data_IF_143265265535
#
_entry.id   IF_143265265535
#
_cell.length_a   1.000
_cell.length_b   1.000
_cell.length_c   1.000
_cell.angle_alpha   90.00
_cell.angle_beta   90.00
_cell.angle_gamma   90.00
#
_symmetry.space_group_name_H-M   'P 1'
#
loop_
_entity.id
_entity.type
_entity.pdbx_description
1 polymer ?
#
# COMPACT_ATOMS: atom_id res chain seq x y z
N UNK A 1 14.07 22.56 8.44
CA UNK A 1 12.91 21.64 8.15
C UNK A 1 12.25 21.72 9.25
N UNK A 2 11.16 21.85 9.54
CA UNK A 2 10.70 21.70 10.81
C UNK A 2 10.04 20.42 10.73
N UNK A 3 10.54 19.40 11.59
CA UNK A 3 9.66 17.88 12.04
C UNK A 3 8.73 18.39 12.74
N UNK A 4 7.38 18.15 12.06
CA UNK A 4 6.12 17.92 12.87
C UNK A 4 6.32 16.55 13.85
N UNK A 5 5.71 16.84 14.74
CA UNK A 5 5.89 15.91 16.07
C UNK A 5 4.29 15.85 16.03
N UNK A 6 3.73 14.73 15.40
CA UNK A 6 1.97 14.25 15.27
C UNK A 6 2.01 13.77 16.33
N UNK A 7 0.95 13.20 17.03
CA UNK A 7 0.99 12.58 18.21
C UNK A 7 -0.63 12.23 17.56
N UNK A 8 -0.78 10.26 17.32
CA UNK A 8 -2.07 10.16 17.01
C UNK A 8 -2.68 9.68 18.55
N UNK A 9 -3.69 9.80 19.28
CA UNK A 9 -3.88 9.53 20.46
C UNK A 9 -4.83 8.39 20.02
N UNK A 10 -4.70 6.87 20.29
CA UNK A 10 -5.59 5.38 20.09
C UNK A 10 -6.74 5.91 20.33
N UNK A 11 -7.41 5.29 18.90
CA UNK A 11 -8.82 5.18 19.37
C UNK A 11 -9.01 3.67 19.53
N UNK A 12 -9.83 3.07 20.50
CA UNK A 12 -9.95 1.69 20.60
C UNK A 12 -11.66 1.53 20.38
N UNK A 13 -12.42 0.48 19.50
CA UNK A 13 -13.81 0.32 19.95
C UNK A 13 -13.53 -1.21 19.76
N UNK A 14 -13.89 -2.07 20.61
CA UNK A 14 -13.95 -3.81 21.26
C UNK A 14 -12.23 -3.89 21.04
N UNK A 15 -12.01 -4.48 20.23
CA UNK A 15 -10.69 -5.29 19.47
C UNK A 15 -9.70 -4.54 17.97
N UNK A 16 -10.48 -3.45 18.04
CA UNK A 16 -9.66 -2.76 17.10
C UNK A 16 -9.73 -1.30 17.26
N UNK A 17 -8.51 -0.98 17.04
CA UNK A 17 -7.82 0.92 16.98
C UNK A 17 -8.27 1.15 15.65
N UNK A 18 -9.04 2.04 15.74
CA UNK A 18 -9.33 2.90 14.50
C UNK A 18 -8.71 4.21 14.24
N UNK A 19 -7.27 4.18 14.90
CA UNK A 19 -6.71 5.37 14.66
C UNK A 19 -5.46 4.76 14.20
N UNK A 20 -4.93 5.25 12.99
CA UNK A 20 -3.46 5.09 12.16
C UNK A 20 -2.66 6.43 12.06
N UNK A 21 -1.08 5.71 12.68
CA UNK A 21 0.22 6.98 12.48
C UNK A 21 0.45 6.78 11.41
N UNK A 22 0.57 7.81 10.04
CA UNK A 22 0.92 8.24 9.10
C UNK A 22 2.53 7.76 9.04
N UNK A 23 3.23 8.11 9.53
CA UNK A 23 5.03 8.52 9.76
C UNK A 23 4.96 6.60 10.31
N UNK A 24 4.36 6.44 11.15
CA UNK A 24 4.22 4.93 11.58
C UNK A 24 3.94 3.68 10.24
N UNK A 25 3.02 4.10 9.95
CA UNK A 25 2.57 3.39 8.67
C UNK A 25 3.48 3.23 7.66
N UNK A 26 4.36 4.58 7.62
CA UNK A 26 5.33 4.51 6.15
C UNK A 26 7.14 3.70 6.78
N UNK A 27 7.42 3.91 8.20
CA UNK A 27 8.42 3.14 8.52
C UNK A 27 8.24 2.01 8.28
N UNK A 28 6.94 1.28 8.96
CA UNK A 28 6.79 -0.12 8.45
C UNK A 28 6.79 -0.61 7.40
N UNK A 29 6.23 -0.16 6.47
CA UNK A 29 6.24 -0.40 4.85
C UNK A 29 7.81 -0.50 4.51
N UNK A 30 8.45 0.76 4.99
CA UNK A 30 9.93 0.89 4.89
C UNK A 30 10.68 -0.39 5.57
N UNK A 31 10.22 -0.68 6.43
CA UNK A 31 11.21 -1.89 7.24
C UNK A 31 10.82 -3.27 6.06
N UNK A 32 9.63 -3.26 5.62
CA UNK A 32 8.92 -4.49 5.02
C UNK A 32 10.17 -4.75 3.74
N UNK A 33 9.91 -3.03 3.07
CA UNK A 33 11.13 -3.17 1.66
C UNK A 33 12.53 -3.37 1.88
N UNK A 34 13.04 -3.17 3.13
CA UNK A 34 14.38 -3.51 3.47
C UNK A 34 14.84 -4.77 3.96
N UNK A 35 13.33 -5.72 4.63
CA UNK A 35 13.67 -6.95 4.77
C UNK A 35 14.10 -7.68 3.08
N UNK A 36 13.25 -7.27 2.06
CA UNK A 36 12.58 -8.06 0.93
C UNK A 36 14.41 -7.27 -0.13
N UNK A 37 14.64 -6.56 -0.05
CA UNK A 37 15.90 -6.15 -0.38
C UNK A 37 17.46 -6.77 -0.56
N UNK A 38 17.20 -7.15 0.88
CA UNK A 38 18.33 -7.87 2.17
C UNK A 38 18.21 -9.34 1.14
N UNK A 39 16.68 -9.67 1.19
CA UNK A 39 16.82 -11.14 0.28
C UNK A 39 17.41 -11.57 -0.60
N UNK A 40 17.61 -10.00 -1.92
CA UNK A 40 17.78 -10.44 -3.14
C UNK A 40 16.36 -10.59 -4.13
N UNK A 41 16.43 -10.47 -5.37
CA UNK A 41 15.87 -10.61 -6.27
C UNK A 41 15.92 -12.33 -7.21
N UNK A 42 14.78 -12.98 -7.35
CA UNK A 42 14.86 -14.23 -8.08
C UNK A 42 14.05 -13.98 -9.57
N UNK A 43 13.89 -15.02 -10.15
CA UNK A 43 13.13 -14.77 -11.21
C UNK A 43 11.62 -14.83 -10.97
N UNK A 44 10.78 -13.90 -11.55
CA UNK A 44 9.38 -14.24 -11.02
C UNK A 44 8.50 -13.62 -11.99
N UNK A 45 7.13 -13.51 -12.28
CA UNK A 45 6.00 -12.45 -12.55
C UNK A 45 6.86 -11.32 -12.69
N UNK A 46 6.56 -10.57 -13.87
CA UNK A 46 7.04 -9.05 -13.78
C UNK A 46 5.78 -8.05 -13.99
N UNK A 47 4.51 -8.73 -13.92
CA UNK A 47 3.46 -8.09 -13.86
C UNK A 47 2.23 -8.40 -13.03
N UNK A 48 1.79 -7.98 -11.70
CA UNK A 48 0.96 -8.10 -10.82
C UNK A 48 -0.06 -7.48 -10.33
N UNK A 49 -0.92 -7.79 -10.53
CA UNK A 49 -2.75 -7.91 -9.87
C UNK A 49 -2.34 -8.27 -8.11
N UNK A 50 -2.61 -7.30 -7.46
CA UNK A 50 -2.74 -7.32 -6.10
C UNK A 50 -4.25 -7.16 -5.62
N UNK A 51 -5.20 -7.76 -5.16
CA UNK A 51 -6.30 -7.16 -4.93
C UNK A 51 -6.66 -7.85 -3.08
N UNK A 52 -6.76 -6.34 -2.35
CA UNK A 52 -6.73 -6.04 -1.51
C UNK A 52 -5.13 -6.19 -0.65
N UNK A 53 -4.49 -5.50 -1.79
CA UNK A 53 -3.10 -4.94 -1.28
C UNK A 53 -2.59 -3.58 -0.19
N UNK A 54 -3.76 -3.50 0.68
CA UNK A 54 -3.07 -2.27 1.64
C UNK A 54 -3.00 -2.49 2.59
N UNK A 55 -3.01 -3.93 3.45
CA UNK A 55 -2.33 -4.54 4.66
C UNK A 55 -2.27 -5.36 5.15
N UNK A 56 -1.45 -6.26 5.68
CA UNK A 56 -1.51 -7.48 6.02
C UNK A 56 -0.63 -8.33 4.83
N UNK A 57 -1.65 -9.58 4.24
CA UNK A 57 -0.63 -10.21 3.83
C UNK A 57 -0.84 -9.53 2.29
N UNK A 58 -1.67 -8.90 1.87
CA UNK A 58 -2.39 -8.41 0.26
C UNK A 58 -0.82 -7.36 0.11
N UNK A 59 -0.39 -6.31 1.88
CA UNK A 59 0.30 -5.58 1.31
C UNK A 59 1.99 -6.24 0.77
N UNK A 60 1.95 -7.35 2.17
CA UNK A 60 3.57 -8.08 2.19
C UNK A 60 3.29 -8.84 1.01
N UNK A 61 2.50 -9.34 0.31
CA UNK A 61 2.82 -9.83 -1.24
C UNK A 61 2.69 -8.77 -2.26
N UNK A 62 2.46 -7.93 -1.99
CA UNK A 62 2.94 -6.82 -3.18
C UNK A 62 4.14 -5.96 -2.82
N UNK A 63 4.92 -5.66 -1.41
CA UNK A 63 6.02 -5.68 -1.03
C UNK A 63 7.01 -7.07 -2.28
N UNK A 64 6.60 -8.05 -1.62
CA UNK A 64 7.62 -9.71 -2.16
C UNK A 64 7.55 -9.62 -3.76
N UNK A 65 6.33 -9.12 -4.21
CA UNK A 65 6.41 -9.57 -6.04
C UNK A 65 7.42 -8.26 -6.47
N UNK A 66 7.27 -6.75 -5.86
CA UNK A 66 7.95 -5.60 -6.02
C UNK A 66 9.25 -5.83 -6.06
N UNK A 67 9.65 -6.47 -5.09
CA UNK A 67 11.04 -6.45 -4.50
C UNK A 67 11.83 -7.59 -5.08
N UNK A 68 10.75 -8.86 -4.85
CA UNK A 68 11.57 -10.08 -4.96
C UNK A 68 11.86 -10.64 -6.39
N UNK A 69 10.67 -10.07 -7.02
CA UNK A 69 10.86 -9.95 -8.38
C UNK A 69 11.12 -9.20 -9.89
N UNK A 70 10.94 -7.79 -8.70
CA UNK A 70 10.94 -6.55 -9.66
C UNK A 70 9.74 -6.51 -10.61
N UNK A 71 8.86 -6.74 -10.34
CA UNK A 71 7.59 -6.99 -11.15
C UNK A 71 7.01 -5.11 -10.25
N UNK A 72 6.44 -4.98 -11.77
CA UNK A 72 5.51 -4.04 -11.94
C UNK A 72 3.77 -4.12 -10.70
N UNK A 73 3.63 -3.45 -10.28
CA UNK A 73 2.27 -4.00 -9.75
C UNK A 73 0.87 -2.69 -9.74
N UNK A 74 -0.37 -3.57 -9.94
CA UNK A 74 -1.56 -2.62 -9.73
C UNK A 74 -2.40 -2.86 -8.65
N UNK A 75 -2.38 -2.56 -7.53
CA UNK A 75 -3.02 -2.99 -6.43
C UNK A 75 -4.84 -2.36 -5.95
N UNK A 76 -5.40 -2.68 -5.62
CA UNK A 76 -6.78 -2.35 -5.93
C UNK A 76 -7.31 -2.68 -4.17
N UNK A 77 -7.81 -1.87 -3.30
CA UNK A 77 -7.96 -1.41 -1.96
C UNK A 77 -9.59 -0.67 -1.89
N UNK A 78 -9.84 -0.91 -0.21
CA UNK A 78 -11.02 -0.03 -0.28
C UNK A 78 -10.74 0.36 1.53
N UNK A 79 -9.96 1.77 1.30
CA UNK A 79 -9.65 2.68 2.33
C UNK A 79 -10.18 3.97 2.67
N UNK A 80 -9.93 4.39 3.86
CA UNK A 80 -10.82 5.62 4.15
C UNK A 80 -9.47 6.90 4.46
N UNK A 81 -10.23 7.54 3.60
CA UNK A 81 -9.51 8.57 3.90
C UNK A 81 -9.74 9.64 4.87
N UNK A 82 -8.32 10.38 5.17
CA UNK A 82 -8.93 11.24 6.76
C UNK A 82 -9.76 11.98 6.36
N UNK A 83 -10.47 12.50 7.50
CA UNK A 83 -11.87 13.40 7.55
C UNK A 83 -12.13 14.02 9.24
N UNK A 84 -11.76 15.44 8.75
CA UNK A 84 -11.46 16.19 9.97
C UNK A 84 -10.55 16.21 11.01
N UNK A 85 -11.12 15.17 12.12
CA UNK A 85 -9.99 15.15 13.37
C UNK A 85 -9.86 13.45 12.96
N UNK A 86 -10.58 12.44 12.30
CA UNK A 86 -10.26 10.99 11.82
C UNK A 86 -9.24 10.94 10.77
N UNK A 87 -7.86 10.12 11.18
CA UNK A 87 -7.00 9.57 10.60
C UNK A 87 -7.52 9.04 9.11
N UNK A 88 -7.13 8.91 8.43
CA UNK A 88 -6.70 7.86 7.51
C UNK A 88 -6.51 6.72 7.89
N UNK A 89 -7.35 5.25 7.26
CA UNK A 89 -7.20 4.24 7.86
C UNK A 89 -5.64 3.48 7.11
N UNK A 90 -4.65 2.81 7.89
CA UNK A 90 -3.52 1.86 7.93
C UNK A 90 -3.32 1.58 7.10
N UNK A 91 -3.90 1.30 6.13
CA UNK A 91 -3.99 0.72 4.65
C UNK A 91 -3.89 1.91 3.89
N UNK A 92 -4.54 3.39 3.97
CA UNK A 92 -4.12 4.03 2.96
C UNK A 92 -3.09 4.71 3.58
N UNK A 93 -2.49 5.26 4.22
CA UNK A 93 -1.13 5.22 4.69
C UNK A 93 0.06 4.11 3.74
N UNK A 94 -0.41 3.12 4.30
CA UNK A 94 0.48 2.02 3.61
C UNK A 94 0.65 1.66 2.39
N UNK A 95 -0.78 2.38 1.73
CA UNK A 95 -0.61 2.32 0.31
C UNK A 95 0.27 3.77 -0.39
N UNK A 96 0.10 4.56 0.10
CA UNK A 96 0.68 6.07 0.02
C UNK A 96 2.11 5.94 -0.20
N UNK A 97 2.60 5.23 1.20
CA UNK A 97 3.86 5.18 1.39
C UNK A 97 4.61 3.86 0.87
N UNK A 98 3.90 2.33 0.07
CA UNK A 98 4.47 2.42 -0.44
C UNK A 98 4.57 2.63 -2.16
N UNK A 99 3.68 3.10 -2.42
CA UNK A 99 3.45 3.61 -3.79
C UNK A 99 4.91 4.90 -4.02
N UNK A 100 5.05 5.88 -3.03
CA UNK A 100 6.11 6.91 -3.17
C UNK A 100 7.72 6.03 -3.05
N UNK A 101 7.86 4.68 -2.49
CA UNK A 101 9.12 4.21 -1.53
C UNK A 101 9.34 3.43 -2.97
N UNK A 102 8.62 2.61 -4.28
CA UNK A 102 8.27 2.03 -4.99
C UNK A 102 8.90 2.43 -6.05
N UNK A 103 8.48 3.95 -6.25
CA UNK A 103 8.65 4.84 -7.58
C UNK A 103 9.92 5.20 -7.63
N UNK A 104 10.62 5.69 -6.22
CA UNK A 104 11.62 5.96 -5.70
C UNK A 104 12.58 4.97 -6.17
N UNK A 105 12.41 3.59 -5.98
CA UNK A 105 13.30 2.39 -6.36
C UNK A 105 13.20 2.60 -8.30
N UNK A 106 12.06 2.91 -8.59
CA UNK A 106 12.54 3.20 -9.93
C UNK A 106 11.07 2.05 -10.44
N UNK A 107 10.16 1.63 -9.56
CA UNK A 107 9.15 0.24 -9.76
C UNK A 107 8.20 1.34 -10.25
N UNK A 108 7.08 0.28 -11.21
CA UNK A 108 5.57 1.25 -11.83
C UNK A 108 4.73 0.17 -10.34
N UNK A 109 4.01 1.51 -10.14
CA UNK A 109 3.19 0.83 -8.90
C UNK A 109 1.82 1.95 -8.90
N UNK A 110 0.84 1.27 -9.39
CA UNK A 110 -0.86 1.98 -9.58
C UNK A 110 -1.57 1.36 -8.25
N UNK A 111 -2.31 2.08 -7.86
CA UNK A 111 -3.23 1.68 -6.64
C UNK A 111 -4.62 2.68 -7.02
N UNK A 112 -6.03 1.71 -7.14
CA UNK A 112 -7.14 2.11 -7.14
C UNK A 112 -8.00 2.14 -5.19
N UNK A 113 -8.38 2.89 -4.90
CA UNK A 113 -9.23 2.70 -4.40
C UNK A 113 -10.34 2.87 -4.02
N UNK A 114 -11.28 2.09 -3.59
CA UNK A 114 -12.70 1.88 -4.09
C UNK A 114 -13.25 0.47 -3.88
N UNK A 115 -14.27 -0.25 -4.17
CA UNK A 115 -14.56 -1.17 -4.02
C UNK A 115 -14.45 -2.45 -5.28
N UNK A 116 -13.29 -3.70 -4.87
CA UNK A 116 -13.03 -4.26 -5.75
C UNK A 116 -14.13 -5.31 -6.23
N UNK A 117 -15.39 -5.59 -5.77
CA UNK A 117 -16.65 -6.16 -6.36
C UNK A 117 -16.96 -5.24 -7.34
N UNK A 118 -16.93 -4.03 -7.69
CA UNK A 118 -18.12 -3.19 -8.25
C UNK A 118 -17.58 -3.71 -9.48
N UNK A 119 -18.28 -3.68 -10.63
CA UNK A 119 -18.17 -3.48 -12.04
C UNK A 119 -17.59 -2.55 -12.23
N UNK A 120 -17.47 -0.87 -11.76
CA UNK A 120 -16.81 0.13 -12.52
C UNK A 120 -15.21 0.33 -11.69
N UNK A 121 -15.27 -0.51 -11.01
CA UNK A 121 -13.91 -0.46 -10.41
C UNK A 121 -13.25 -1.77 -11.11
N UNK A 122 -13.82 -2.96 -11.44
CA UNK A 122 -13.01 -4.05 -12.25
C UNK A 122 -12.72 -3.38 -13.66
N UNK A 123 -13.69 -2.88 -13.96
CA UNK A 123 -13.71 -2.03 -15.51
C UNK A 123 -12.26 -1.03 -15.40
N UNK A 124 -12.39 -0.08 -14.28
CA UNK A 124 -11.14 0.70 -14.64
C UNK A 124 -9.43 -0.14 -13.81
N UNK A 125 -9.58 -1.31 -13.52
CA UNK A 125 -8.49 -2.04 -12.86
C UNK A 125 -8.25 -2.62 -14.69
N UNK A 126 -9.13 -3.17 -15.83
CA UNK A 126 -8.85 -3.65 -16.77
C UNK A 126 -8.60 -2.55 -17.64
N UNK A 127 -8.88 -1.45 -17.65
CA UNK A 127 -8.36 -0.96 -18.72
C UNK A 127 -6.91 -0.51 -18.73
N UNK A 128 -6.17 -0.34 -17.04
CA UNK A 128 -5.04 0.16 -16.72
C UNK A 128 -4.44 -1.07 -16.71
N UNK A 129 -4.45 -2.40 -16.75
CA UNK A 129 -3.81 -3.56 -17.01
C UNK A 129 -3.34 -3.62 -18.82
N UNK A 130 -4.80 -2.95 -19.79
CA UNK A 130 -4.53 -3.07 -20.89
C UNK A 130 -3.45 -2.19 -21.39
N UNK A 131 -3.56 -0.75 -20.45
CA UNK A 131 -2.92 0.43 -21.05
C UNK A 131 -1.12 0.04 -20.62
N UNK A 132 -0.80 -0.21 -19.36
CA UNK A 132 0.34 -0.95 -19.12
C UNK A 132 0.64 -2.16 -19.12
#
# INVERSE_FOLDING_TARGET
>A
MEEYKMIVEPKVKGFICTTAHPVGCEENVRRQIAYCKEKGQIDGPKKVLVIGGSTGYGLASRIAVTYGYGADTISVAFEKEAKGKRTASAGWYNTKAFEKLAKEDGYYAKSFNGDGFSAEMKQQVIEAIKED
#
